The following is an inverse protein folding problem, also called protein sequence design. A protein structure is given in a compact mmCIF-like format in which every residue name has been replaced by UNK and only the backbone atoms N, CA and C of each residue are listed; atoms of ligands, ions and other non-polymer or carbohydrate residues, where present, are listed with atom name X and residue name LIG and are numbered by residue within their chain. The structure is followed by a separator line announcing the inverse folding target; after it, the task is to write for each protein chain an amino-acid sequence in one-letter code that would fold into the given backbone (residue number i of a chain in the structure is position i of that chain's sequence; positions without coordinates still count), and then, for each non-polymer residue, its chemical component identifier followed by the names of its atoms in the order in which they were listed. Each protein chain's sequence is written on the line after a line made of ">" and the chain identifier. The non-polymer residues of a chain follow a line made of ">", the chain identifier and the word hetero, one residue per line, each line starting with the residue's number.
data_IF_554929723815
#
_entry.id   IF_554929723815
#
_cell.length_a   1.000
_cell.length_b   1.000
_cell.length_c   1.000
_cell.angle_alpha   90.00
_cell.angle_beta   90.00
_cell.angle_gamma   90.00
#
_symmetry.space_group_name_H-M   'P 1'
#
loop_
_entity.id
_entity.type
_entity.pdbx_description
1 polymer ?
#
# COMPACT_ATOMS: atom_id res chain seq x y z
N UNK A 1 2.65 4.65 -17.94
CA UNK A 1 1.84 3.29 -17.66
C UNK A 1 0.90 3.86 -16.32
N UNK A 2 -0.05 3.25 -16.31
CA UNK A 2 -1.09 3.54 -14.50
C UNK A 2 -0.87 2.38 -14.13
N UNK A 3 -0.42 2.34 -12.79
CA UNK A 3 -0.73 1.45 -12.65
C UNK A 3 -1.68 1.16 -11.44
N UNK A 4 -1.85 -0.09 -10.53
CA UNK A 4 -2.91 0.26 -9.44
C UNK A 4 -2.50 -0.24 -8.00
N UNK A 5 -1.71 0.64 -7.78
CA UNK A 5 -1.00 0.56 -6.06
C UNK A 5 -1.73 1.15 -5.52
N UNK A 6 -3.11 2.30 -5.62
CA UNK A 6 -3.47 2.67 -4.65
C UNK A 6 -5.06 1.67 -4.69
N UNK A 7 -5.61 1.22 -5.59
CA UNK A 7 -6.56 0.26 -5.70
C UNK A 7 -6.29 -0.79 -4.58
N UNK A 8 -4.99 -1.70 -4.67
CA UNK A 8 -4.61 -2.64 -4.61
C UNK A 8 -4.25 -2.70 -2.83
N UNK A 9 -3.34 -1.39 -2.56
CA UNK A 9 -3.40 -1.22 -1.57
C UNK A 9 -4.54 -1.36 -0.54
N UNK A 10 -5.51 -0.66 -0.63
CA UNK A 10 -6.59 -0.58 0.04
C UNK A 10 -7.25 -1.79 0.35
N UNK A 11 -7.34 -2.53 -1.03
CA UNK A 11 -8.15 -3.75 -1.04
C UNK A 11 -7.49 -4.93 0.09
N UNK A 12 -6.04 -4.97 -0.20
CA UNK A 12 -5.07 -5.24 0.96
C UNK A 12 -5.28 -5.40 2.42
N UNK A 13 -5.53 -4.19 2.66
CA UNK A 13 -5.83 -3.40 4.14
C UNK A 13 -7.10 -4.01 4.53
N UNK A 14 -7.89 -3.38 3.75
CA UNK A 14 -9.24 -4.19 4.05
C UNK A 14 -9.50 -5.41 3.96
N UNK A 15 -9.37 -6.44 3.41
CA UNK A 15 -9.17 -8.02 3.58
C UNK A 15 -8.13 -8.51 4.69
N UNK A 16 -7.48 -7.70 5.34
CA UNK A 16 -6.47 -7.79 6.55
C UNK A 16 -7.70 -7.02 7.72
N UNK A 17 -8.40 -6.75 7.54
CA UNK A 17 -9.13 -6.07 8.80
C UNK A 17 -8.53 -4.61 9.35
N UNK A 18 -7.82 -4.29 8.49
CA UNK A 18 -6.80 -2.77 9.10
C UNK A 18 -7.30 -1.74 8.94
N UNK A 19 -7.64 -0.98 10.00
CA UNK A 19 -8.17 0.79 9.66
C UNK A 19 -6.25 1.26 9.10
N UNK A 20 -6.67 2.70 8.28
CA UNK A 20 -5.45 3.12 7.63
C UNK A 20 -4.89 3.56 8.65
N UNK A 21 -4.95 3.98 10.19
CA UNK A 21 -4.29 4.18 10.79
C UNK A 21 -3.38 2.99 11.53
N UNK A 22 -4.05 1.89 11.96
CA UNK A 22 -3.16 0.46 11.73
C UNK A 22 -2.21 0.24 11.13
N UNK A 23 -2.61 0.31 9.77
CA UNK A 23 -1.68 -0.06 8.71
C UNK A 23 -0.52 1.45 8.74
N UNK A 24 -0.76 2.27 9.26
CA UNK A 24 0.49 2.96 8.95
C UNK A 24 1.22 2.78 10.18
N UNK A 25 0.77 2.53 11.60
CA UNK A 25 1.61 2.20 12.58
C UNK A 25 2.63 1.12 12.19
N UNK A 26 2.21 -0.03 11.33
CA UNK A 26 2.99 -1.17 10.84
C UNK A 26 4.02 -0.55 9.98
N UNK A 27 3.57 0.08 9.32
CA UNK A 27 4.37 0.68 8.48
C UNK A 27 5.58 1.43 8.59
N UNK A 28 5.56 2.19 10.08
CA UNK A 28 5.56 3.48 10.51
C UNK A 28 5.83 4.30 9.63
N UNK A 29 5.12 5.21 9.26
CA UNK A 29 4.62 5.90 8.33
C UNK A 29 3.59 6.52 9.51
N UNK A 30 2.90 8.09 8.62
CA UNK A 30 1.75 8.67 9.47
C UNK A 30 0.30 8.51 8.75
N UNK A 31 -0.63 8.06 8.95
CA UNK A 31 -2.38 8.08 8.52
C UNK A 31 -2.64 8.44 7.45
N UNK A 32 -1.96 9.96 7.44
CA UNK A 32 -2.03 10.80 6.08
C UNK A 32 -1.34 10.03 5.11
N UNK A 33 -0.59 9.67 5.34
CA UNK A 33 0.63 9.06 4.20
C UNK A 33 -0.19 7.78 3.60
N UNK A 34 -0.55 6.96 4.44
CA UNK A 34 -1.56 5.58 3.68
C UNK A 34 -2.36 5.97 3.04
N UNK A 35 -3.71 7.29 3.56
CA UNK A 35 -4.37 7.75 2.79
C UNK A 35 -4.36 8.34 1.22
N UNK A 36 -3.06 8.91 1.29
CA UNK A 36 -2.48 9.73 -0.05
C UNK A 36 -2.25 8.23 -0.76
N UNK A 37 -1.48 7.02 -0.64
CA UNK A 37 -1.68 6.11 -1.33
C UNK A 37 -3.04 5.65 -1.53
N UNK A 38 -3.82 5.60 -1.16
CA UNK A 38 -5.32 4.84 -1.50
C UNK A 38 -5.75 5.69 -1.91
N UNK A 39 -5.74 7.46 -2.18
CA UNK A 39 -6.37 7.79 -3.31
C UNK A 39 -5.73 8.44 -4.60
N UNK A 40 -4.56 7.99 -4.32
CA UNK A 40 -3.93 8.16 -5.89
C UNK A 40 -3.14 9.47 -5.62
N UNK A 41 -2.97 10.26 -4.62
CA UNK A 41 -2.29 11.25 -4.78
C UNK A 41 -0.95 11.72 -4.43
N UNK A 42 -0.16 9.99 -3.89
CA UNK A 42 1.39 10.47 -3.88
C UNK A 42 1.82 8.61 -4.17
N UNK A 43 3.16 8.70 -4.46
CA UNK A 43 3.43 7.26 -4.94
C UNK A 43 4.68 7.04 -3.51
N UNK A 44 4.89 5.31 -3.19
CA UNK A 44 5.82 5.09 -2.52
C UNK A 44 7.37 5.49 -2.79
N UNK A 45 8.18 5.07 -1.93
CA UNK A 45 9.48 5.16 -2.69
C UNK A 45 9.93 3.41 -2.55
N UNK A 46 10.71 3.29 -3.19
CA UNK A 46 10.83 1.73 -3.68
C UNK A 46 11.07 1.19 -2.75
N UNK A 47 11.65 1.50 -1.52
CA UNK A 47 12.09 0.82 -0.15
C UNK A 47 10.42 0.70 0.27
N UNK A 48 9.87 1.42 0.39
CA UNK A 48 8.45 1.13 1.16
C UNK A 48 7.69 0.38 0.10
N UNK A 49 7.77 0.36 -0.91
CA UNK A 49 7.13 -0.30 -2.00
C UNK A 49 7.14 -2.20 -1.65
N UNK A 50 8.61 -2.45 -1.47
CA UNK A 50 9.13 -3.51 -1.09
C UNK A 50 8.73 -3.87 0.50
N UNK A 51 8.64 -2.89 0.94
CA UNK A 51 8.05 -3.43 2.54
C UNK A 51 6.19 -3.72 2.31
N UNK A 52 5.97 -2.66 1.44
CA UNK A 52 4.38 -3.01 1.75
C UNK A 52 4.10 -4.40 1.03
N UNK A 53 4.83 -4.70 -0.06
CA UNK A 53 4.49 -6.58 -0.47
C UNK A 53 5.09 -7.43 0.75
N UNK A 54 5.64 -7.10 1.24
CA UNK A 54 6.09 -7.91 2.43
C UNK A 54 5.37 -7.74 3.63
N UNK A 55 4.42 -6.96 3.71
CA UNK A 55 3.81 -7.01 5.12
C UNK A 55 2.54 -8.05 4.25
N UNK A 56 2.44 -7.64 2.94
CA UNK A 56 1.00 -7.86 2.66
C UNK A 56 1.44 -9.94 2.22
N UNK A 57 2.66 -10.33 1.99
CA UNK A 57 3.13 -11.58 1.58
C UNK A 57 3.26 -11.60 0.35
N UNK A 58 2.70 -10.49 -0.89
CA UNK A 58 2.45 -10.42 -2.55
C UNK A 58 3.65 -9.94 -2.87
N UNK A 59 3.72 -9.95 -3.96
CA UNK A 59 4.89 -9.21 -5.07
C UNK A 59 4.85 -7.97 -5.16
N UNK A 60 5.58 -7.07 -5.97
CA UNK A 60 6.03 -6.07 -6.12
C UNK A 60 5.01 -6.04 -7.45
N UNK A 61 5.11 -6.58 -8.25
CA UNK A 61 4.47 -6.96 -9.59
C UNK A 61 2.53 -6.87 -8.80
N UNK A 62 2.13 -7.88 -8.55
CA UNK A 62 1.04 -7.94 -7.98
C UNK A 62 0.05 -6.80 -7.14
N UNK A 63 1.26 -6.43 -6.15
CA UNK A 63 0.95 -4.97 -5.52
C UNK A 63 0.73 -3.53 -6.44
N UNK A 64 1.53 -3.29 -7.76
CA UNK A 64 1.43 -2.70 -8.84
C UNK A 64 0.06 -3.01 -9.73
N UNK A 65 -0.30 -4.30 -9.42
CA UNK A 65 -0.97 -4.59 -10.38
C UNK A 65 -0.56 -4.75 -12.18
N UNK A 66 0.83 -5.24 -12.28
CA UNK A 66 1.37 -5.48 -13.79
C UNK A 66 1.87 -6.91 -13.29
N UNK A 67 1.89 -7.33 -14.90
CA UNK A 67 2.00 -8.76 -15.23
C UNK A 67 2.92 -8.48 -16.16
#
# INVERSE_FOLDING_TARGET
>A
MKNKFAENIAQLRKEQGLTQKELAEKLGVITRTVSHWETGGQECSLDMLIKIACFFSVTTDELLGIE
#
